data_IF_820467979326
#
_entry.id   IF_820467979326
#
_cell.length_a   1.000
_cell.length_b   1.000
_cell.length_c   1.000
_cell.angle_alpha   90.00
_cell.angle_beta   90.00
_cell.angle_gamma   90.00
#
_symmetry.space_group_name_H-M   'P 1'
#
loop_
_entity.id
_entity.type
_entity.pdbx_description
1 polymer ?
#
# COMPACT_ATOMS: atom_id res chain seq x y z
N UNK A 1 27.86 -18.04 53.93
CA UNK A 1 27.25 -16.91 53.14
C UNK A 1 27.75 -16.74 52.08
N UNK A 2 27.71 -18.12 51.17
CA UNK A 2 28.48 -18.65 49.83
C UNK A 2 27.57 -18.29 48.88
N UNK A 3 26.15 -18.91 49.15
CA UNK A 3 24.92 -19.10 47.74
C UNK A 3 24.00 -18.08 47.41
N UNK A 4 24.32 -16.81 47.64
CA UNK A 4 24.01 -15.78 47.26
C UNK A 4 24.37 -14.79 46.12
N UNK A 5 25.86 -15.07 46.04
CA UNK A 5 26.40 -14.58 44.84
C UNK A 5 25.74 -15.26 43.21
N UNK A 6 25.87 -16.57 42.34
CA UNK A 6 25.51 -17.05 41.33
C UNK A 6 24.41 -16.21 40.79
N UNK A 7 23.19 -16.41 41.84
CA UNK A 7 21.91 -15.99 41.54
C UNK A 7 21.22 -14.67 41.37
N UNK A 8 22.44 -13.91 42.08
CA UNK A 8 22.10 -12.29 41.55
C UNK A 8 22.98 -11.98 40.39
N UNK A 9 24.05 -12.89 40.21
CA UNK A 9 24.63 -12.63 38.66
C UNK A 9 23.37 -13.19 37.47
N UNK A 10 22.57 -13.94 37.70
CA UNK A 10 21.79 -14.96 36.51
C UNK A 10 20.74 -14.00 36.16
N UNK A 11 20.04 -13.17 37.67
CA UNK A 11 19.31 -11.99 37.64
C UNK A 11 19.78 -10.72 36.91
N UNK A 12 20.47 -10.57 36.49
CA UNK A 12 20.86 -9.52 36.00
C UNK A 12 21.45 -9.59 34.48
N UNK A 13 21.53 -10.75 34.00
CA UNK A 13 21.86 -11.19 32.56
C UNK A 13 20.33 -11.29 32.26
N UNK A 14 19.25 -11.49 32.70
CA UNK A 14 17.98 -11.68 31.91
C UNK A 14 17.40 -10.18 31.93
N UNK A 15 18.26 -9.34 32.20
CA UNK A 15 17.16 -7.58 31.70
C UNK A 15 17.83 -7.10 30.61
N UNK A 16 18.97 -7.68 29.61
CA UNK A 16 19.23 -7.04 28.58
C UNK A 16 18.50 -7.27 27.07
N UNK A 17 17.24 -8.39 27.36
CA UNK A 17 17.23 -8.88 25.95
C UNK A 17 15.54 -8.42 25.37
N UNK A 18 15.79 -6.71 25.87
CA UNK A 18 14.57 -6.22 25.42
C UNK A 18 14.71 -4.85 23.98
N UNK A 19 15.93 -5.44 23.16
CA UNK A 19 16.02 -4.33 21.79
C UNK A 19 15.06 -5.01 20.94
N UNK A 20 13.39 -4.17 20.90
CA UNK A 20 12.21 -4.42 20.51
C UNK A 20 12.75 -3.86 18.89
N UNK A 21 13.12 -5.06 17.51
CA UNK A 21 13.85 -4.54 16.47
C UNK A 21 12.20 -3.22 16.02
N UNK A 22 12.74 -2.63 15.08
CA UNK A 22 11.69 -2.11 14.59
C UNK A 22 10.98 -2.97 13.32
N UNK A 23 10.31 -2.89 12.70
CA UNK A 23 9.74 -4.22 11.54
C UNK A 23 9.59 -3.16 10.86
N UNK A 24 10.23 -4.17 9.54
CA UNK A 24 10.33 -3.49 8.01
C UNK A 24 9.29 -2.95 7.60
N UNK A 25 8.80 -2.33 6.22
CA UNK A 25 7.90 -1.47 5.93
C UNK A 25 7.40 -3.21 5.01
N UNK A 26 5.94 -2.87 5.46
CA UNK A 26 5.31 -3.95 4.49
C UNK A 26 4.19 -3.80 4.39
N UNK A 27 3.57 -3.54 2.89
CA UNK A 27 2.69 -3.50 2.49
C UNK A 27 1.50 -4.39 1.89
N UNK A 28 2.12 -5.61 2.06
CA UNK A 28 1.45 -6.53 1.26
C UNK A 28 0.19 -7.13 1.95
N UNK A 29 -1.37 -6.75 1.39
CA UNK A 29 -2.56 -6.63 1.63
C UNK A 29 -2.70 -8.17 1.85
N UNK A 30 -2.84 -8.78 3.27
CA UNK A 30 -2.97 -10.35 3.40
C UNK A 30 -4.39 -10.52 2.98
N UNK A 31 -5.49 -9.54 2.92
CA UNK A 31 -7.04 -10.44 3.03
C UNK A 31 -7.46 -10.26 1.87
N UNK A 32 -7.03 -10.04 0.55
CA UNK A 32 -7.74 -9.99 -0.60
C UNK A 32 -7.88 -11.46 -1.03
N UNK A 33 -9.49 -11.75 -1.19
CA UNK A 33 -10.17 -12.62 -1.50
C UNK A 33 -9.93 -12.66 -3.29
N UNK A 34 -10.65 -13.76 -4.30
CA UNK A 34 -10.57 -13.47 -5.38
C UNK A 34 -12.15 -12.86 -5.40
N UNK A 35 -12.02 -11.91 -6.35
CA UNK A 35 -12.94 -10.91 -6.93
C UNK A 35 -14.07 -11.44 -7.81
N UNK A 36 -15.33 -11.46 -7.62
CA UNK A 36 -16.64 -11.83 -8.17
C UNK A 36 -16.56 -11.33 -9.57
N UNK A 37 -16.32 -9.47 -10.25
CA UNK A 37 -16.27 -9.10 -10.99
C UNK A 37 -15.32 -9.00 -11.68
N UNK A 38 -14.57 -10.21 -12.61
CA UNK A 38 -13.62 -10.20 -13.02
C UNK A 38 -13.43 -8.74 -14.59
N UNK A 39 -12.17 -8.67 -14.63
CA UNK A 39 -11.95 -7.30 -15.64
C UNK A 39 -11.56 -8.39 -16.92
N UNK A 40 -12.11 -8.06 -18.41
CA UNK A 40 -11.52 -8.62 -19.73
C UNK A 40 -10.35 -7.62 -20.43
N UNK A 41 -9.41 -7.64 -19.38
CA UNK A 41 -8.63 -6.87 -19.55
C UNK A 41 -7.26 -7.52 -18.86
N UNK A 42 -6.26 -7.60 -19.74
CA UNK A 42 -4.66 -7.91 -19.45
C UNK A 42 -3.71 -6.95 -19.01
N UNK A 43 -3.40 -6.98 -17.85
CA UNK A 43 -1.92 -5.70 -17.64
C UNK A 43 -0.66 -5.82 -18.13
N UNK A 44 -0.79 -5.47 -19.05
CA UNK A 44 1.12 -4.97 -19.72
C UNK A 44 2.21 -4.27 -19.03
N UNK A 45 1.61 -3.71 -18.41
CA UNK A 45 2.55 -2.78 -17.27
C UNK A 45 2.10 -2.35 -16.23
N UNK A 46 2.65 -2.20 -15.16
CA UNK A 46 2.20 -1.46 -13.88
C UNK A 46 3.41 -0.64 -13.10
N UNK A 47 3.32 0.76 -13.88
CA UNK A 47 4.18 1.81 -13.10
C UNK A 47 3.28 2.26 -11.52
N UNK A 48 4.27 2.65 -10.73
CA UNK A 48 3.63 3.01 -9.44
C UNK A 48 4.91 4.50 -8.84
N UNK A 49 4.54 5.69 -9.03
CA UNK A 49 5.50 6.84 -8.79
C UNK A 49 4.94 7.89 -7.68
N UNK A 50 5.78 9.05 -6.96
CA UNK A 50 5.15 10.06 -6.61
C UNK A 50 4.33 10.96 -7.89
N UNK A 51 3.69 11.43 -7.34
CA UNK A 51 3.28 12.74 -8.27
C UNK A 51 3.87 14.16 -8.85
N UNK A 52 4.05 14.61 -9.92
CA UNK A 52 4.74 15.94 -9.99
C UNK A 52 4.52 16.39 -8.36
N UNK A 53 5.74 17.60 -8.09
CA UNK A 53 5.61 18.15 -6.87
C UNK A 53 4.47 19.12 -6.73
N UNK A 54 4.07 19.68 -7.60
CA UNK A 54 2.73 20.76 -7.39
C UNK A 54 1.57 19.93 -7.40
N UNK A 55 1.42 18.93 -7.44
CA UNK A 55 0.23 17.55 -7.14
C UNK A 55 0.58 17.09 -5.81
N UNK A 56 1.30 17.18 -5.06
CA UNK A 56 1.58 16.03 -4.13
C UNK A 56 1.42 16.92 -2.61
N UNK A 57 1.05 16.29 -1.68
CA UNK A 57 0.91 16.82 -0.27
C UNK A 57 1.99 15.52 0.62
N UNK A 58 2.82 15.83 0.16
CA UNK A 58 3.92 14.54 1.20
C UNK A 58 5.16 15.20 1.68
N UNK A 59 4.89 14.65 3.24
CA UNK A 59 5.84 15.47 4.19
C UNK A 59 7.07 15.13 4.33
N UNK A 60 7.26 13.42 3.71
CA UNK A 60 8.95 13.40 3.46
C UNK A 60 8.55 12.07 2.40
N UNK A 61 9.10 12.30 1.19
CA UNK A 61 9.49 11.94 -0.16
C UNK A 61 10.43 10.59 0.49
N UNK A 62 10.18 9.19 0.58
CA UNK A 62 11.18 8.23 1.08
C UNK A 62 10.61 7.58 -0.29
N UNK A 63 11.79 7.61 -0.74
CA UNK A 63 12.17 6.45 -2.39
C UNK A 63 12.03 5.24 -2.33
N UNK A 64 12.05 4.73 -1.04
CA UNK A 64 11.41 2.97 -0.83
C UNK A 64 9.91 2.78 -1.02
N UNK A 65 9.39 3.85 -0.69
CA UNK A 65 7.66 3.44 -1.05
C UNK A 65 7.34 3.18 -2.24
N UNK A 66 7.25 4.01 -3.66
CA UNK A 66 6.51 3.41 -4.67
C UNK A 66 6.95 2.49 -5.04
N UNK A 67 8.54 1.24 -5.16
CA UNK A 67 9.03 0.52 -5.19
C UNK A 67 8.17 -1.04 -4.49
N UNK A 68 7.90 -0.48 -2.89
CA UNK A 68 7.06 -1.69 -2.17
C UNK A 68 5.54 -1.72 -2.70
N UNK A 69 5.18 -0.51 -2.61
CA UNK A 69 3.41 -0.20 -3.08
C UNK A 69 3.38 -0.86 -4.60
N UNK A 70 4.70 -0.90 -5.29
CA UNK A 70 4.34 -1.65 -6.48
C UNK A 70 4.12 -3.25 -6.03
N UNK A 71 4.80 -3.73 -5.60
CA UNK A 71 5.58 -4.90 -5.07
C UNK A 71 3.89 -5.62 -4.69
N UNK A 72 3.29 -4.70 -3.71
CA UNK A 72 2.37 -5.30 -2.97
C UNK A 72 1.25 -5.33 -3.76
N UNK A 73 0.74 -3.81 -4.55
CA UNK A 73 -0.30 -4.16 -5.15
C UNK A 73 -0.07 -5.21 -6.86
N UNK A 74 0.98 -5.25 -7.14
CA UNK A 74 1.55 -6.16 -8.19
C UNK A 74 0.45 -8.15 -7.34
N UNK A 75 0.91 -8.27 -5.74
CA UNK A 75 0.67 -9.55 -5.23
C UNK A 75 -0.85 -9.50 -5.09
N UNK A 76 -1.70 -8.38 -4.71
CA UNK A 76 -2.83 -8.26 -4.14
C UNK A 76 -3.78 -8.15 -5.60
N UNK A 77 -3.42 -7.61 -6.97
CA UNK A 77 -3.95 -7.79 -8.18
C UNK A 77 -3.60 -9.40 -8.91
N UNK A 78 -2.55 -10.02 -8.57
CA UNK A 78 -2.23 -11.62 -9.18
C UNK A 78 -3.65 -12.67 -7.78
N UNK A 79 -3.53 -11.93 -6.77
CA UNK A 79 -4.09 -12.98 -5.98
C UNK A 79 -5.77 -12.85 -5.91
N UNK A 80 -6.12 -11.62 -6.02
CA UNK A 80 -7.68 -10.82 -6.28
C UNK A 80 -7.99 -11.62 -7.80
N UNK A 81 -7.62 -11.98 -8.92
CA UNK A 81 -7.73 -12.67 -9.98
C UNK A 81 -8.93 -11.16 -11.09
N UNK A 82 -8.55 -10.35 -10.68
CA UNK A 82 -9.69 -9.13 -10.96
C UNK A 82 -9.10 -8.82 -12.79
N UNK A 83 -7.63 -9.45 -13.13
CA UNK A 83 -7.40 -9.18 -14.25
C UNK A 83 -7.58 -10.59 -15.04
N UNK A 84 -7.48 -10.50 -16.73
CA UNK A 84 -7.21 -12.34 -17.01
C UNK A 84 -6.18 -12.24 -17.90
N UNK A 85 -5.75 -13.32 -17.73
CA UNK A 85 -4.32 -13.56 -18.95
C UNK A 85 -4.80 -13.73 -20.22
N UNK A 86 -4.14 -13.38 -21.22
CA UNK A 86 -4.44 -13.51 -22.56
C UNK A 86 -6.14 -12.89 -23.12
N UNK A 87 -6.48 -12.24 -21.88
CA UNK A 87 -8.10 -10.85 -22.58
C UNK A 87 -7.37 -10.06 -23.45
N UNK A 88 -8.37 -9.59 -24.56
CA UNK A 88 -8.01 -9.49 -26.44
C UNK A 88 -7.99 -7.97 -25.55
N UNK A 89 -8.49 -6.98 -24.46
CA UNK A 89 -7.80 -5.33 -24.10
C UNK A 89 -6.62 -5.66 -23.30
N UNK A 90 -5.82 -5.12 -23.87
CA UNK A 90 -4.23 -4.62 -22.75
C UNK A 90 -4.33 -3.60 -22.38
N UNK A 91 -3.77 -3.51 -21.13
CA UNK A 91 -3.98 -1.96 -20.39
C UNK A 91 -2.70 -2.11 -19.74
N UNK A 92 -2.43 -0.86 -19.43
CA UNK A 92 -1.77 0.07 -18.57
C UNK A 92 -2.29 0.22 -17.50
N UNK A 93 -1.51 0.10 -16.05
CA UNK A 93 -1.76 0.53 -14.90
C UNK A 93 -0.89 1.41 -14.30
N UNK A 94 -1.54 2.61 -14.21
CA UNK A 94 -0.33 3.82 -13.64
C UNK A 94 -0.70 3.99 -11.88
N UNK A 95 0.11 4.36 -11.63
CA UNK A 95 -0.25 4.82 -9.40
C UNK A 95 0.23 6.03 -9.29
N UNK A 96 -0.23 7.16 -9.30
CA UNK A 96 0.84 8.68 -8.75
C UNK A 96 0.32 8.72 -7.81
N UNK A 97 0.96 8.41 -6.38
CA UNK A 97 1.01 8.60 -5.43
C UNK A 97 0.79 10.27 -5.08
N UNK A 98 -0.20 10.78 -4.79
CA UNK A 98 -0.55 12.30 -4.31
C UNK A 98 -0.27 12.48 -2.64
N UNK A 99 -0.70 12.21 -1.73
CA UNK A 99 -0.57 12.37 -0.37
C UNK A 99 0.43 11.14 0.20
N UNK A 100 0.98 11.47 1.19
CA UNK A 100 1.66 10.51 2.12
C UNK A 100 1.87 11.30 3.03
N UNK A 101 1.20 11.65 4.60
CA UNK A 101 0.91 12.18 5.16
C UNK A 101 1.22 11.17 6.63
N UNK A 102 2.72 10.76 7.22
CA UNK A 102 3.03 9.72 8.43
C UNK A 102 3.24 11.31 9.12
N UNK A 103 2.89 10.56 10.69
CA UNK A 103 3.58 11.13 11.86
C UNK A 103 4.59 10.89 12.10
N UNK A 104 5.59 11.69 12.41
CA UNK A 104 6.88 12.20 13.24
C UNK A 104 7.04 11.83 14.50
N UNK A 105 5.32 11.62 15.30
CA UNK A 105 5.63 11.83 17.09
C UNK A 105 3.91 11.62 17.08
N UNK A 106 3.36 10.77 18.56
CA UNK A 106 2.50 11.00 18.86
C UNK A 106 2.19 9.82 19.93
N UNK A 107 1.20 9.60 20.13
CA UNK A 107 0.31 8.88 21.39
C UNK A 107 -0.37 7.78 20.10
N UNK A 108 -1.20 8.22 19.65
CA UNK A 108 -1.83 7.08 18.40
C UNK A 108 -0.68 7.22 17.00
N UNK A 109 -0.84 6.59 16.34
CA UNK A 109 -0.27 6.82 15.49
C UNK A 109 -1.23 7.24 13.92
N UNK A 110 -1.36 8.04 13.33
CA UNK A 110 -2.37 7.57 11.75
C UNK A 110 -1.82 8.48 10.92
N UNK A 111 -1.40 7.34 9.56
CA UNK A 111 -0.95 8.23 8.33
C UNK A 111 -2.08 7.67 7.43
N UNK A 112 -1.92 9.01 6.80
CA UNK A 112 -3.21 8.93 5.88
C UNK A 112 -2.39 9.04 4.23
N UNK A 113 -2.92 8.68 3.42
CA UNK A 113 -2.58 8.42 2.35
C UNK A 113 -3.31 8.58 1.00
N UNK A 114 -3.08 8.79 -0.21
CA UNK A 114 -4.14 9.63 -1.42
C UNK A 114 -3.16 9.03 -2.88
N UNK A 115 -3.44 8.16 -3.24
CA UNK A 115 -3.28 7.69 -4.51
C UNK A 115 -4.39 7.73 -6.01
N UNK A 116 -3.60 8.40 -7.33
CA UNK A 116 -4.76 8.61 -8.57
C UNK A 116 -4.47 6.90 -8.94
N UNK A 117 -5.23 6.22 -9.57
CA UNK A 117 -5.03 4.82 -9.92
C UNK A 117 -5.39 5.09 -11.77
N UNK A 118 -5.19 4.57 -12.40
CA UNK A 118 -5.13 4.70 -13.64
C UNK A 118 -5.11 3.81 -14.81
N UNK A 119 -6.22 2.93 -15.39
CA UNK A 119 -6.02 2.01 -16.45
C UNK A 119 -6.64 2.66 -17.69
N UNK A 120 -5.40 2.47 -18.68
CA UNK A 120 -5.85 2.79 -20.24
C UNK A 120 -5.74 1.66 -20.86
N UNK A 121 -6.12 1.81 -22.08
CA UNK A 121 -6.44 0.46 -23.22
C UNK A 121 -5.27 1.16 -24.30
N UNK A 122 -4.33 0.21 -24.11
CA UNK A 122 -3.16 0.22 -24.71
C UNK A 122 -2.97 0.48 -26.71
N UNK A 123 -4.45 -0.23 -27.12
CA UNK A 123 -4.57 0.01 -28.27
C UNK A 123 -5.15 1.30 -29.10
N UNK A 124 -5.47 2.21 -28.36
CA UNK A 124 -6.54 3.26 -28.52
C UNK A 124 -6.55 4.64 -27.59
N UNK A 125 -5.93 4.22 -26.31
CA UNK A 125 -5.89 5.28 -25.38
C UNK A 125 -6.66 5.74 -24.47
N UNK A 126 -7.94 4.92 -24.56
CA UNK A 126 -9.25 4.91 -23.90
C UNK A 126 -8.83 4.80 -22.56
N UNK A 127 -8.96 5.70 -21.62
CA UNK A 127 -8.99 5.93 -19.94
C UNK A 127 -10.04 4.93 -19.30
N UNK A 128 -10.14 4.00 -18.82
CA UNK A 128 -11.20 2.79 -18.35
C UNK A 128 -11.62 3.28 -17.26
N UNK A 129 -10.55 3.26 -16.44
CA UNK A 129 -10.83 3.75 -14.98
C UNK A 129 -9.21 5.06 -14.69
N UNK A 130 -9.83 5.75 -13.85
CA UNK A 130 -9.38 7.00 -12.94
C UNK A 130 -9.84 7.33 -11.64
N UNK A 131 -9.22 6.82 -10.51
CA UNK A 131 -10.04 7.76 -9.40
C UNK A 131 -8.70 7.65 -7.96
N UNK A 132 -9.19 8.52 -8.12
CA UNK A 132 -8.36 9.21 -6.46
C UNK A 132 -8.64 8.38 -5.17
N UNK A 133 -7.89 7.53 -4.58
CA UNK A 133 -8.00 6.63 -3.52
C UNK A 133 -7.43 7.10 -2.45
N UNK A 134 -8.58 7.49 -1.58
CA UNK A 134 -7.80 7.78 -0.11
C UNK A 134 -7.86 6.72 1.79
N UNK A 135 -7.68 7.22 1.51
CA UNK A 135 -7.15 5.89 2.83
C UNK A 135 -6.16 6.13 4.05
N UNK A 136 -6.74 5.65 5.24
CA UNK A 136 -6.02 6.05 6.57
C UNK A 136 -5.08 4.78 7.51
N UNK A 137 -4.18 4.82 8.00
CA UNK A 137 -4.01 3.67 8.83
C UNK A 137 -3.66 4.21 10.13
N UNK A 138 -4.44 3.40 11.02
CA UNK A 138 -4.41 3.71 12.73
C UNK A 138 -3.85 2.88 13.08
N UNK A 139 -2.93 3.12 14.19
CA UNK A 139 -2.26 2.39 15.12
C UNK A 139 -2.57 2.65 16.54
N UNK A 140 -3.17 2.22 17.64
CA UNK A 140 -3.35 2.53 18.94
C UNK A 140 -2.19 2.49 19.73
N UNK A 141 -2.08 3.48 21.01
CA UNK A 141 -0.89 3.62 21.44
C UNK A 141 -0.55 2.10 22.54
N UNK A 142 -1.79 1.12 22.65
CA UNK A 142 -1.72 -0.48 23.09
C UNK A 142 -0.87 -1.35 21.87
N UNK A 143 -1.07 -0.84 20.92
CA UNK A 143 -0.15 -2.08 20.12
C UNK A 143 1.45 -1.84 20.39
N UNK A 144 2.33 -1.03 20.81
CA UNK A 144 3.61 -1.16 20.86
C UNK A 144 3.91 -0.19 21.71
N UNK A 145 4.74 -0.67 22.84
CA UNK A 145 5.66 0.67 23.48
C UNK A 145 6.51 1.70 22.78
N UNK A 146 6.94 1.13 21.55
CA UNK A 146 8.22 2.02 20.96
C UNK A 146 7.29 2.47 19.90
N UNK A 147 7.44 4.04 19.91
CA UNK A 147 6.61 5.00 19.09
C UNK A 147 7.00 4.76 17.30
N UNK A 148 8.32 4.53 17.02
CA UNK A 148 8.62 3.98 15.65
C UNK A 148 7.69 2.66 15.52
N UNK A 149 7.22 1.84 15.74
CA UNK A 149 7.22 0.65 15.46
C UNK A 149 5.46 0.81 15.35
N UNK A 150 4.91 2.10 16.04
CA UNK A 150 3.64 2.23 15.75
C UNK A 150 3.51 2.69 14.61
N UNK A 151 4.53 3.85 14.25
CA UNK A 151 4.03 4.46 12.46
C UNK A 151 4.64 3.83 11.65
N UNK A 152 5.81 2.83 11.42
CA UNK A 152 5.55 2.04 10.50
C UNK A 152 4.51 0.79 10.35
N UNK A 153 3.72 0.46 11.54
CA UNK A 153 2.37 0.10 11.30
C UNK A 153 1.24 1.03 10.53
N UNK A 154 1.54 2.22 10.95
CA UNK A 154 0.47 2.98 10.88
C UNK A 154 0.44 3.12 8.94
N UNK A 155 1.58 3.77 8.30
CA UNK A 155 2.22 3.58 6.60
C UNK A 155 1.82 1.96 6.36
N UNK A 156 1.96 0.97 7.28
CA UNK A 156 1.61 -0.28 6.37
C UNK A 156 -0.13 -0.58 6.05
N UNK A 157 -0.63 0.12 7.59
CA UNK A 157 -2.16 -0.25 7.40
C UNK A 157 -2.76 0.91 6.56
N UNK A 158 -2.22 2.05 6.10
CA UNK A 158 -2.63 3.16 4.87
C UNK A 158 -2.55 2.42 3.58
N UNK A 159 -1.32 1.95 3.44
CA UNK A 159 -1.32 1.53 1.85
C UNK A 159 -2.12 0.52 1.30
N UNK A 160 -2.08 -0.72 2.72
CA UNK A 160 -2.85 -1.93 2.59
C UNK A 160 -4.40 -1.63 2.09
N UNK A 161 -4.67 -0.80 3.38
CA UNK A 161 -6.48 0.36 3.04
C UNK A 161 -6.53 0.77 1.81
N UNK A 162 -5.51 1.37 1.09
CA UNK A 162 -5.63 2.04 0.04
C UNK A 162 -5.34 0.84 -1.21
N UNK A 163 -4.79 0.14 -1.59
CA UNK A 163 -4.78 -1.05 -2.47
C UNK A 163 -5.77 -1.79 -2.45
N UNK A 164 -6.52 -1.98 -1.29
CA UNK A 164 -7.65 -2.79 -1.03
C UNK A 164 -9.07 -2.20 -1.69
N UNK A 165 -8.68 -0.75 -0.87
CA UNK A 165 -10.23 -0.22 -1.64
C UNK A 165 -10.04 0.45 -2.97
N UNK A 166 -8.56 -0.03 -3.40
CA UNK A 166 -8.49 0.62 -5.40
C UNK A 166 -9.34 -1.18 -5.58
N UNK A 167 -8.83 -2.41 -5.23
CA UNK A 167 -9.15 -3.49 -6.04
C UNK A 167 -10.61 -3.28 -6.02
N UNK A 168 -11.97 -2.94 -4.94
CA UNK A 168 -12.58 -2.89 -4.79
C UNK A 168 -13.95 -2.07 -5.77
N UNK A 169 -13.09 -0.80 -6.23
CA UNK A 169 -13.51 0.62 -6.75
C UNK A 169 -13.72 -0.12 -8.25
N UNK A 170 -12.27 -0.77 -8.29
CA UNK A 170 -11.64 -1.49 -9.75
C UNK A 170 -12.97 -3.13 -10.18
N UNK A 171 -13.23 -3.21 -9.02
CA UNK A 171 -14.27 -4.31 -9.18
C UNK A 171 -15.46 -3.69 -9.69
N UNK A 172 -15.91 -2.64 -9.33
CA UNK A 172 -17.31 -2.04 -9.88
C UNK A 172 -17.51 -1.58 -10.84
N UNK A 173 -16.15 -1.10 -11.68
CA UNK A 173 -15.96 -0.78 -13.31
C UNK A 173 -16.25 -1.18 -14.09
N UNK A 174 -16.90 -0.20 -14.80
CA UNK A 174 -17.27 -1.31 -16.33
C UNK A 174 -16.89 -0.75 -17.79
N UNK A 175 -15.52 -1.65 -17.83
CA UNK A 175 -14.94 -1.31 -19.08
C UNK A 175 -15.69 -1.10 -20.06
N UNK A 176 -16.72 -1.23 -20.40
CA UNK A 176 -17.08 -1.24 -21.84
C UNK A 176 -17.35 0.14 -21.75
N UNK A 177 -17.99 0.67 -20.64
CA UNK A 177 -17.78 2.56 -20.96
C UNK A 177 -17.03 2.88 -20.45
N UNK A 178 -16.07 3.42 -21.47
CA UNK A 178 -14.59 4.16 -21.49
C UNK A 178 -14.66 5.73 -20.70
N UNK A 179 -14.07 5.99 -19.00
CA UNK A 179 -14.27 7.59 -18.63
C UNK A 179 -13.95 8.80 -19.91
N UNK A 180 -13.10 8.13 -20.34
CA UNK A 180 -12.40 9.22 -21.18
C UNK A 180 -12.20 8.41 -22.61
N UNK A 181 -12.63 8.69 -24.18
CA UNK A 181 -12.19 8.12 -24.94
C UNK A 181 -10.43 8.62 -25.55
N UNK A 182 -9.52 8.48 -25.99
CA UNK A 182 -8.46 8.17 -26.66
C UNK A 182 -8.94 8.89 -28.14
N UNK A 183 -8.09 10.05 -28.25
CA UNK A 183 -8.50 10.63 -29.70
C UNK A 183 -7.64 9.70 -30.58
N UNK A 184 -8.82 8.95 -31.44
CA UNK A 184 -7.66 8.12 -32.80
C UNK A 184 -7.44 9.09 -34.16
N UNK A 185 -6.43 9.66 -33.70
CA UNK A 185 -5.82 10.10 -35.48
C UNK A 185 -5.66 9.10 -36.35
#
# INVERSE_FOLDING_TARGET
MKFIRPVTLILLIAVVSGCTAIPPVDFTVQDVGMVSNRKDAEIKSLTVGFAPQEQQSIVEANATIPPLWKEALQDALNRSLIFQDDASIKVNLSVRIVEFDAPSFGVEMTTTVGAIYEVVNRKNGDLLFAELVESAGVVPPDYAFVGAVRAVESWNRAVRNNIAAFINQLEDADFSKPMYRGENE
#
